data_IF_845584759195
#
_entry.id   IF_845584759195
#
_cell.length_a   1.000
_cell.length_b   1.000
_cell.length_c   1.000
_cell.angle_alpha   90.00
_cell.angle_beta   90.00
_cell.angle_gamma   90.00
#
_symmetry.space_group_name_H-M   'P 1'
#
loop_
_entity.id
_entity.type
_entity.pdbx_description
1 polymer ?
#
# COMPACT_ATOMS: atom_id res chain seq x y z
N UNK A 1 5.07 26.10 -18.88
CA UNK A 1 5.13 24.88 -19.80
C UNK A 1 4.17 24.83 -20.74
N UNK A 2 3.60 24.82 -21.77
CA UNK A 2 2.95 24.92 -22.55
C UNK A 2 2.49 23.85 -23.53
N UNK A 3 0.95 24.44 -23.98
CA UNK A 3 0.63 22.49 -24.08
C UNK A 3 1.58 21.65 -25.43
N UNK A 4 1.81 22.67 -25.78
CA UNK A 4 2.94 21.47 -27.23
C UNK A 4 4.48 21.07 -26.64
N UNK A 5 4.96 21.80 -25.48
CA UNK A 5 5.84 21.04 -24.69
C UNK A 5 4.96 19.94 -24.03
N UNK A 6 4.05 19.85 -23.47
CA UNK A 6 3.52 18.10 -22.51
C UNK A 6 2.84 17.74 -23.58
N UNK A 7 2.67 18.09 -24.77
CA UNK A 7 2.42 17.29 -25.77
C UNK A 7 3.55 16.08 -25.98
N UNK A 8 4.65 17.00 -26.32
CA UNK A 8 5.98 16.00 -26.67
C UNK A 8 6.52 15.46 -25.50
N UNK A 9 6.12 15.80 -24.50
CA UNK A 9 6.76 14.83 -23.49
C UNK A 9 5.90 13.29 -23.17
N UNK A 10 4.54 13.40 -23.49
CA UNK A 10 3.48 12.67 -23.62
C UNK A 10 3.83 11.66 -24.59
N UNK A 11 3.97 12.29 -25.98
CA UNK A 11 4.56 11.66 -27.00
C UNK A 11 5.79 10.80 -27.27
N UNK A 12 6.98 10.86 -25.43
CA UNK A 12 7.92 9.82 -25.56
C UNK A 12 7.57 8.41 -25.43
N UNK A 13 8.25 8.17 -26.12
CA UNK A 13 8.22 6.28 -26.41
C UNK A 13 8.29 5.82 -24.96
N UNK A 14 6.85 5.13 -24.11
CA UNK A 14 6.79 4.67 -23.24
C UNK A 14 7.73 3.64 -22.52
N UNK A 15 8.00 2.76 -23.85
CA UNK A 15 9.16 1.53 -23.67
C UNK A 15 10.83 2.20 -23.19
N UNK A 16 11.11 3.21 -24.13
CA UNK A 16 12.07 3.89 -23.92
C UNK A 16 12.23 4.22 -22.37
N UNK A 17 10.79 5.31 -22.26
CA UNK A 17 11.13 6.02 -20.97
C UNK A 17 10.52 5.38 -19.75
N UNK A 18 10.34 3.44 -20.02
CA UNK A 18 10.71 2.79 -19.09
C UNK A 18 11.93 1.76 -18.64
N UNK A 19 12.48 1.85 -19.61
CA UNK A 19 14.09 1.29 -19.71
C UNK A 19 14.89 2.12 -18.76
N UNK A 20 14.71 3.53 -19.30
CA UNK A 20 15.38 4.87 -18.92
C UNK A 20 15.24 5.25 -17.12
N UNK A 21 13.98 4.41 -16.57
CA UNK A 21 13.83 3.98 -15.34
C UNK A 21 13.69 2.85 -14.49
N UNK A 22 15.23 1.95 -15.32
CA UNK A 22 15.87 0.76 -15.01
C UNK A 22 14.62 -0.47 -15.47
N UNK A 23 13.44 -0.25 -15.75
CA UNK A 23 12.79 -1.46 -15.92
C UNK A 23 13.22 -2.09 -17.01
N UNK A 24 13.24 -3.59 -17.33
CA UNK A 24 13.61 -3.79 -18.00
C UNK A 24 12.47 -4.63 -18.97
N UNK A 25 12.33 -3.94 -20.01
CA UNK A 25 11.10 -4.19 -20.70
C UNK A 25 11.30 -5.66 -21.90
N UNK A 26 10.48 -6.79 -22.09
CA UNK A 26 11.05 -7.70 -22.99
C UNK A 26 9.62 -7.89 -23.58
N UNK A 27 9.45 -8.13 -25.07
CA UNK A 27 7.97 -8.59 -25.53
C UNK A 27 6.84 -7.29 -25.05
N UNK A 28 6.85 -5.98 -25.15
CA UNK A 28 6.08 -5.37 -24.46
C UNK A 28 5.55 -5.34 -23.44
N UNK A 29 6.39 -6.14 -22.13
CA UNK A 29 6.54 -6.16 -20.86
C UNK A 29 7.16 -6.22 -19.83
N UNK A 30 7.08 -5.85 -18.34
CA UNK A 30 8.18 -6.02 -17.48
C UNK A 30 7.68 -6.31 -15.97
N UNK A 31 8.69 -6.38 -15.30
CA UNK A 31 7.83 -6.51 -13.77
C UNK A 31 7.20 -5.15 -13.45
N UNK A 32 6.05 -5.58 -12.50
CA UNK A 32 5.20 -4.39 -12.15
C UNK A 32 6.33 -3.16 -11.23
N UNK A 33 6.94 -2.19 -10.95
CA UNK A 33 7.47 -1.41 -10.22
C UNK A 33 6.40 -1.01 -8.69
N UNK A 34 5.11 -1.25 -9.27
CA UNK A 34 4.25 -1.26 -8.01
C UNK A 34 3.32 -1.65 -7.34
N UNK A 35 4.00 -3.23 -7.06
CA UNK A 35 3.70 -4.15 -6.26
C UNK A 35 4.86 -5.17 -6.70
N UNK A 36 5.19 -6.15 -5.40
CA UNK A 36 6.01 -7.28 -5.79
C UNK A 36 5.20 -8.43 -6.84
N UNK A 37 6.01 -8.47 -7.57
CA UNK A 37 5.85 -8.84 -9.35
C UNK A 37 6.98 -10.07 -9.33
N UNK A 38 6.61 -11.15 -9.83
CA UNK A 38 7.56 -12.35 -9.88
C UNK A 38 7.67 -12.87 -11.37
N UNK A 39 6.51 -12.72 -12.14
CA UNK A 39 6.46 -12.63 -13.53
C UNK A 39 5.55 -11.26 -14.14
N UNK A 40 6.06 -11.02 -15.36
CA UNK A 40 5.71 -9.82 -15.98
C UNK A 40 4.27 -9.53 -16.50
N UNK A 41 3.71 -8.62 -15.59
CA UNK A 41 2.54 -8.19 -15.50
C UNK A 41 2.42 -6.99 -15.52
N UNK A 42 2.90 -6.06 -16.04
CA UNK A 42 3.08 -4.71 -16.64
C UNK A 42 3.11 -4.90 -18.01
N UNK A 43 2.19 -4.74 -18.68
CA UNK A 43 2.22 -4.59 -20.04
C UNK A 43 2.13 -2.84 -20.80
N UNK A 44 2.97 -3.04 -22.01
CA UNK A 44 3.05 -1.50 -22.39
C UNK A 44 1.77 -1.97 -23.65
N UNK A 45 1.26 -0.94 -24.27
CA UNK A 45 0.53 -0.82 -25.74
C UNK A 45 1.10 0.59 -26.22
N UNK A 46 1.92 0.10 -26.64
CA UNK A 46 2.75 1.14 -27.97
C UNK A 46 1.86 2.10 -28.62
N UNK A 47 0.98 1.42 -29.18
CA UNK A 47 0.22 2.10 -30.31
C UNK A 47 -0.91 3.40 -29.49
N UNK A 48 -1.10 3.26 -28.52
CA UNK A 48 -1.58 4.27 -27.64
C UNK A 48 -0.76 4.72 -26.55
N UNK A 49 0.42 4.34 -26.46
CA UNK A 49 1.58 4.91 -25.75
C UNK A 49 1.28 4.96 -24.40
N UNK A 50 0.76 3.73 -23.65
CA UNK A 50 0.39 3.38 -22.38
C UNK A 50 0.45 2.52 -21.68
N UNK A 51 0.70 2.42 -20.48
CA UNK A 51 1.20 1.07 -19.51
C UNK A 51 -0.21 0.44 -18.70
N UNK A 52 -0.07 -0.62 -18.56
CA UNK A 52 -1.50 -1.31 -17.54
C UNK A 52 -0.77 -2.58 -17.14
N UNK A 53 -0.78 -2.69 -15.86
CA UNK A 53 -0.90 -3.47 -14.88
C UNK A 53 -1.85 -4.47 -14.57
N UNK A 54 -2.16 -5.74 -15.07
CA UNK A 54 -2.69 -6.94 -15.08
C UNK A 54 -3.32 -7.28 -13.73
N UNK A 55 -2.36 -6.93 -12.59
CA UNK A 55 -2.13 -7.64 -11.16
C UNK A 55 -2.49 -6.56 -10.29
N UNK A 56 -2.23 -5.35 -10.49
CA UNK A 56 -2.70 -4.23 -9.38
C UNK A 56 -3.08 -3.12 -9.98
N UNK A 57 -3.91 -3.21 -11.51
CA UNK A 57 -4.47 -2.11 -12.04
C UNK A 57 -3.90 -1.21 -12.25
N UNK A 58 -2.98 -0.91 -11.85
CA UNK A 58 -1.79 0.47 -12.22
C UNK A 58 -1.75 0.68 -14.05
N UNK A 59 -1.91 1.90 -14.11
CA UNK A 59 -1.99 2.53 -15.75
C UNK A 59 -2.08 4.02 -15.79
N UNK A 60 -1.02 4.32 -17.07
CA UNK A 60 -1.46 5.46 -17.28
C UNK A 60 -0.40 5.95 -18.35
N UNK A 61 -0.40 6.68 -18.76
CA UNK A 61 1.02 7.58 -20.13
C UNK A 61 2.00 7.84 -19.63
N UNK A 62 2.79 8.02 -20.46
CA UNK A 62 4.58 8.29 -20.07
C UNK A 62 4.71 9.23 -18.81
N UNK A 63 4.17 9.93 -18.47
CA UNK A 63 4.23 11.12 -17.33
C UNK A 63 3.53 10.30 -16.04
N UNK A 64 2.83 9.24 -16.28
CA UNK A 64 2.46 8.56 -15.03
C UNK A 64 2.92 7.96 -14.52
N UNK A 65 3.81 7.17 -15.49
CA UNK A 65 4.92 6.06 -15.51
C UNK A 65 6.04 6.85 -14.41
N UNK A 66 6.66 7.92 -14.81
CA UNK A 66 7.53 8.34 -14.25
C UNK A 66 7.14 8.95 -13.06
N UNK A 67 5.84 9.80 -12.49
CA UNK A 67 5.56 10.05 -11.60
C UNK A 67 5.10 9.24 -10.69
N UNK A 68 4.77 8.21 -11.02
CA UNK A 68 4.40 6.64 -9.87
C UNK A 68 5.92 6.06 -9.84
N UNK A 69 6.49 5.79 -10.60
CA UNK A 69 8.28 5.05 -10.60
C UNK A 69 9.34 5.84 -9.54
N UNK A 70 9.25 7.16 -9.77
CA UNK A 70 9.78 8.25 -9.12
C UNK A 70 9.90 8.65 -8.41
N UNK A 71 8.04 8.40 -7.87
CA UNK A 71 7.19 8.68 -6.85
C UNK A 71 7.42 10.69 -6.49
N UNK A 72 7.31 11.37 -7.73
CA UNK A 72 7.85 12.51 -8.06
C UNK A 72 6.62 13.22 -8.61
N UNK A 73 6.40 14.70 -8.28
CA UNK A 73 5.28 15.39 -8.45
C UNK A 73 5.15 15.51 -10.50
N UNK A 74 4.14 16.13 -10.96
CA UNK A 74 4.02 16.26 -12.07
C UNK A 74 5.08 17.62 -12.94
N UNK A 75 5.47 18.16 -12.36
CA UNK A 75 6.47 19.27 -12.89
C UNK A 75 7.65 18.63 -12.56
N UNK A 76 7.95 17.99 -11.50
CA UNK A 76 9.12 17.07 -11.57
C UNK A 76 9.54 15.74 -12.78
N UNK A 77 8.15 15.39 -12.46
CA UNK A 77 8.13 14.15 -13.78
C UNK A 77 8.59 15.08 -14.96
N UNK A 78 7.47 15.74 -15.17
CA UNK A 78 7.88 16.58 -16.55
C UNK A 78 9.64 17.11 -16.86
N UNK A 79 10.15 17.75 -16.26
CA UNK A 79 11.31 18.23 -15.66
C UNK A 79 12.47 16.68 -16.18
N UNK A 80 12.23 15.95 -15.42
CA UNK A 80 13.26 14.16 -15.53
C UNK A 80 12.57 14.25 -16.91
N UNK A 81 11.48 13.94 -17.68
CA UNK A 81 11.57 14.06 -19.31
C UNK A 81 11.81 14.44 -19.95
N UNK A 82 11.85 16.11 -19.54
CA UNK A 82 12.78 16.99 -20.57
C UNK A 82 14.05 16.64 -20.71
N UNK A 83 14.82 16.15 -19.83
CA UNK A 83 16.05 15.86 -19.54
C UNK A 83 16.55 14.37 -20.62
N UNK A 84 15.66 13.59 -21.01
CA UNK A 84 15.48 13.00 -22.27
C UNK A 84 15.43 13.08 -23.29
N UNK A 85 14.34 14.11 -23.73
CA UNK A 85 14.21 15.10 -24.99
C UNK A 85 15.38 15.83 -25.39
N UNK A 86 16.40 16.18 -24.90
CA UNK A 86 17.95 16.65 -25.27
C UNK A 86 17.46 18.33 -25.64
N UNK A 87 16.50 18.85 -24.98
CA UNK A 87 15.95 20.62 -24.83
C UNK A 87 16.77 21.41 -23.62
N UNK A 88 17.27 22.21 -23.81
CA UNK A 88 18.44 23.12 -22.95
C UNK A 88 16.86 23.13 -21.57
N UNK A 89 17.09 23.17 -20.80
CA UNK A 89 16.45 23.87 -19.73
C UNK A 89 16.89 25.50 -19.97
N UNK A 90 15.65 25.98 -19.75
CA UNK A 90 16.18 27.69 -19.53
C UNK A 90 15.91 28.36 -18.00
N UNK A 91 16.85 28.47 -17.52
CA UNK A 91 17.82 29.25 -16.41
C UNK A 91 16.93 29.39 -14.99
N UNK A 92 17.49 28.17 -14.07
CA UNK A 92 17.07 28.42 -12.72
C UNK A 92 18.61 27.62 -11.72
N UNK A 93 19.41 28.71 -11.63
CA UNK A 93 20.33 28.45 -10.45
C UNK A 93 20.32 27.52 -9.43
N UNK A 94 20.56 26.29 -9.28
CA UNK A 94 20.75 26.14 -7.89
C UNK A 94 21.77 25.68 -7.29
N UNK A 95 22.69 25.61 -6.39
CA UNK A 95 23.00 25.31 -5.90
C UNK A 95 23.12 23.61 -5.18
N UNK A 96 24.39 23.41 -5.78
CA UNK A 96 24.54 21.40 -5.27
C UNK A 96 24.79 21.44 -3.94
N UNK A 97 24.24 21.59 -2.79
CA UNK A 97 24.38 21.71 -1.60
C UNK A 97 22.83 21.94 -0.59
N UNK A 98 22.02 20.30 -0.59
CA UNK A 98 21.79 20.38 0.73
C UNK A 98 20.24 18.91 0.28
N UNK A 99 21.30 17.77 0.05
CA UNK A 99 20.72 16.71 0.16
C UNK A 99 20.33 15.78 1.69
N UNK A 100 19.22 16.42 1.87
CA UNK A 100 18.18 15.54 2.94
C UNK A 100 16.53 16.40 2.82
N UNK A 101 16.04 15.33 1.55
CA UNK A 101 14.85 15.17 0.98
C UNK A 101 14.12 14.11 1.76
N UNK A 102 13.34 14.15 2.69
CA UNK A 102 12.15 13.15 2.75
C UNK A 102 11.19 13.72 1.15
N UNK A 103 10.68 12.75 0.80
CA UNK A 103 10.28 13.21 -0.37
C UNK A 103 8.80 13.06 0.29
N UNK A 104 8.10 14.36 0.13
CA UNK A 104 6.36 14.00 0.13
C UNK A 104 5.51 14.37 -1.44
N UNK A 105 5.14 13.08 -1.21
CA UNK A 105 3.95 13.16 -2.39
C UNK A 105 2.74 14.21 -1.75
N UNK A 106 2.25 15.23 -2.66
CA UNK A 106 1.07 16.19 -2.65
C UNK A 106 0.07 15.31 -2.47
N UNK A 107 -0.62 15.05 -2.13
CA UNK A 107 -2.04 14.68 -2.26
C UNK A 107 -2.12 15.62 -3.13
N UNK A 108 -3.37 14.68 -4.47
CA UNK A 108 -3.76 15.70 -5.19
C UNK A 108 -5.50 15.50 -4.38
N UNK A 109 -5.61 17.06 -4.24
CA UNK A 109 -6.68 17.70 -4.60
C UNK A 109 -7.52 17.99 -6.12
N UNK A 110 -8.64 17.43 -6.64
CA UNK A 110 -8.59 17.64 -8.33
C UNK A 110 -8.44 17.08 -9.52
N UNK A 111 -8.16 15.82 -9.35
CA UNK A 111 -8.38 14.92 -10.38
C UNK A 111 -9.96 14.53 -10.72
N UNK A 112 -10.58 14.76 -11.57
CA UNK A 112 -12.38 14.67 -11.44
C UNK A 112 -13.18 13.07 -11.18
N UNK A 113 -12.20 12.22 -10.34
CA UNK A 113 -12.73 11.35 -9.83
C UNK A 113 -13.96 11.72 -8.27
N UNK A 114 -15.26 11.06 -8.62
CA UNK A 114 -15.99 11.79 -7.42
C UNK A 114 -15.31 10.85 -5.75
N UNK A 115 -16.26 12.20 -4.96
CA UNK A 115 -15.18 11.92 -3.88
C UNK A 115 -15.66 10.16 -3.10
N UNK A 116 -15.14 9.61 -2.55
CA UNK A 116 -15.47 8.44 -1.85
C UNK A 116 -16.57 8.29 -0.96
N UNK A 117 -17.71 8.09 -1.68
CA UNK A 117 -19.29 7.86 -0.90
C UNK A 117 -19.30 7.04 -0.10
N UNK A 118 -18.69 7.03 1.56
CA UNK A 118 -18.63 6.28 2.43
C UNK A 118 -20.09 5.39 2.62
N UNK A 119 -21.51 6.87 2.66
CA UNK A 119 -22.71 6.24 3.23
C UNK A 119 -23.11 5.03 2.59
N UNK A 120 -22.47 4.32 1.48
CA UNK A 120 -23.13 3.37 0.03
C UNK A 120 -22.39 2.28 0.88
N UNK A 121 -21.48 2.00 1.96
CA UNK A 121 -20.75 1.23 2.24
C UNK A 121 -21.01 0.77 4.01
N UNK A 122 -20.79 2.20 4.66
CA UNK A 122 -21.18 2.33 6.01
C UNK A 122 -22.30 1.05 6.81
N UNK A 123 -23.10 1.14 5.98
CA UNK A 123 -24.17 -0.06 6.35
C UNK A 123 -23.51 -1.62 6.39
N UNK A 124 -22.96 -1.85 5.89
CA UNK A 124 -22.29 -2.96 5.94
C UNK A 124 -21.14 -3.70 7.16
N UNK A 125 -20.78 -2.38 7.78
CA UNK A 125 -19.35 -2.50 8.18
C UNK A 125 -20.50 -2.17 10.16
N UNK A 126 -21.79 -1.86 9.97
CA UNK A 126 -22.03 -1.20 11.22
C UNK A 126 -23.28 -2.39 11.35
N UNK A 127 -22.91 -3.66 10.43
CA UNK A 127 -23.75 -4.61 10.85
C UNK A 127 -22.85 -6.15 10.05
N UNK A 128 -21.63 -6.45 9.99
CA UNK A 128 -20.86 -7.20 9.25
C UNK A 128 -21.22 -8.44 9.36
N UNK A 129 -21.17 -8.85 8.12
CA UNK A 129 -21.53 -10.60 7.56
C UNK A 129 -20.33 -11.11 7.09
N UNK A 130 -20.04 -12.55 7.36
CA UNK A 130 -19.44 -12.97 6.63
C UNK A 130 -19.78 -14.17 6.20
N UNK A 131 -19.62 -14.53 4.38
CA UNK A 131 -19.87 -15.67 3.87
C UNK A 131 -19.40 -16.83 4.23
N UNK A 132 -19.25 -18.31 3.75
CA UNK A 132 -18.59 -19.71 4.04
C UNK A 132 -17.09 -19.21 3.61
N UNK A 133 -16.81 -19.18 2.55
CA UNK A 133 -15.47 -18.36 1.95
C UNK A 133 -14.29 -17.51 2.78
N UNK A 134 -15.19 -16.70 3.42
CA UNK A 134 -14.08 -15.55 4.30
C UNK A 134 -14.16 -15.95 5.22
N UNK A 135 -15.40 -16.74 6.26
CA UNK A 135 -15.07 -17.70 7.46
C UNK A 135 -13.91 -18.44 7.66
N UNK A 136 -13.94 -19.20 6.14
CA UNK A 136 -12.72 -20.29 6.10
C UNK A 136 -11.43 -19.54 5.64
N UNK A 137 -11.14 -18.57 5.02
CA UNK A 137 -10.27 -17.68 4.83
C UNK A 137 -10.05 -17.11 6.27
N UNK A 138 -10.66 -16.84 6.89
CA UNK A 138 -10.14 -15.64 8.41
C UNK A 138 -10.06 -16.60 9.26
N UNK A 139 -10.67 -17.95 10.01
CA UNK A 139 -10.93 -18.34 11.01
C UNK A 139 -10.39 -19.73 10.76
N UNK A 140 -9.86 -20.31 9.51
CA UNK A 140 -9.86 -21.93 9.23
C UNK A 140 -7.91 -21.71 8.77
N UNK A 141 -7.95 -20.23 7.50
CA UNK A 141 -6.74 -20.26 6.88
C UNK A 141 -5.87 -19.08 7.70
N UNK A 142 -6.11 -18.04 8.60
CA UNK A 142 -5.43 -17.12 8.92
C UNK A 142 -5.54 -17.75 10.45
N UNK A 143 -6.42 -18.40 10.76
CA UNK A 143 -6.24 -18.45 12.77
C UNK A 143 -6.75 -17.75 13.61
N UNK A 144 -7.28 -16.50 12.48
CA UNK A 144 -7.60 -15.15 13.67
C UNK A 144 -8.56 -15.20 14.53
N UNK A 145 -8.14 -14.68 15.59
CA UNK A 145 -9.63 -14.18 16.90
C UNK A 145 -10.54 -13.67 16.25
N UNK A 146 -11.87 -13.95 16.32
CA UNK A 146 -13.16 -13.84 16.30
C UNK A 146 -13.17 -12.08 16.95
N UNK A 147 -12.72 -11.74 17.91
CA UNK A 147 -12.66 -10.09 18.34
C UNK A 147 -12.20 -9.40 17.47
N UNK A 148 -10.56 -9.95 17.18
CA UNK A 148 -10.09 -9.12 16.20
C UNK A 148 -10.93 -8.72 14.72
N UNK A 149 -11.56 -10.11 14.26
CA UNK A 149 -12.55 -9.28 12.77
C UNK A 149 -13.80 -8.94 13.10
N UNK A 150 -14.40 -8.64 14.16
CA UNK A 150 -14.93 -7.40 14.62
C UNK A 150 -14.91 -6.16 14.65
N UNK A 151 -13.65 -6.20 15.77
CA UNK A 151 -13.00 -4.93 15.95
C UNK A 151 -12.71 -4.50 14.39
N UNK A 152 -12.24 -5.06 13.13
CA UNK A 152 -11.86 -4.91 12.00
C UNK A 152 -13.09 -4.59 10.82
N UNK A 153 -14.07 -5.00 11.61
CA UNK A 153 -15.50 -4.94 11.40
C UNK A 153 -15.34 -5.54 9.59
N UNK A 154 -14.64 -6.53 9.52
CA UNK A 154 -14.74 -7.03 8.13
C UNK A 154 -16.09 -8.37 7.56
N UNK A 155 -16.49 -7.49 6.35
CA UNK A 155 -17.32 -7.93 6.48
C UNK A 155 -17.34 -8.78 4.85
N UNK A 156 -17.98 -9.86 3.96
CA UNK A 156 -18.01 -10.50 2.84
C UNK A 156 -19.27 -10.04 2.12
N UNK A 157 -19.41 -10.33 0.90
CA UNK A 157 -20.40 -10.21 -0.15
C UNK A 157 -19.88 -11.13 -1.39
N UNK A 158 -20.67 -11.39 -2.58
CA UNK A 158 -20.44 -12.16 -3.69
C UNK A 158 -21.11 -10.82 -4.48
N UNK A 159 -20.06 -10.82 -5.78
CA UNK A 159 -20.77 -10.02 -7.01
C UNK A 159 -21.73 -10.90 -7.76
N UNK A 160 -22.21 -10.30 -8.48
CA UNK A 160 -22.63 -10.44 -9.63
C UNK A 160 -22.62 -11.99 -10.28
N UNK A 161 -20.98 -12.54 -10.33
CA UNK A 161 -20.76 -13.96 -10.89
C UNK A 161 -20.77 -14.58 -9.77
N UNK A 162 -20.86 -14.36 -8.82
CA UNK A 162 -21.16 -15.17 -7.43
C UNK A 162 -19.32 -15.32 -6.94
N UNK A 163 -18.85 -14.26 -7.37
CA UNK A 163 -17.02 -14.61 -6.99
C UNK A 163 -17.35 -13.85 -5.48
N UNK A 164 -16.86 -15.04 -4.16
CA UNK A 164 -16.84 -14.09 -2.48
C UNK A 164 -15.79 -13.07 -2.90
N UNK A 165 -15.79 -11.65 -1.61
CA UNK A 165 -15.26 -10.95 -1.64
C UNK A 165 -15.24 -10.52 -0.32
N UNK A 166 -13.80 -10.51 0.28
CA UNK A 166 -13.59 -10.12 1.48
C UNK A 166 -13.70 -8.55 1.66
N UNK A 167 -14.49 -7.38 2.39
CA UNK A 167 -14.17 -6.04 2.34
C UNK A 167 -13.57 -5.86 3.44
N UNK A 168 -12.92 -4.81 3.20
CA UNK A 168 -11.84 -4.40 4.36
C UNK A 168 -12.03 -2.91 4.35
N UNK A 169 -12.50 -2.69 5.60
CA UNK A 169 -12.79 -0.90 5.98
C UNK A 169 -11.17 0.16 5.79
N UNK A 170 -11.13 1.07 5.55
CA UNK A 170 -10.06 1.80 6.49
C UNK A 170 -10.82 3.05 6.65
N UNK A 171 -10.53 3.63 8.46
CA UNK A 171 -11.12 4.09 9.16
C UNK A 171 -9.78 5.63 9.05
N UNK A 172 -10.12 6.58 8.95
CA UNK A 172 -9.26 7.54 9.62
C UNK A 172 -9.34 7.18 11.01
N UNK A 173 -8.68 8.35 12.10
CA UNK A 173 -8.17 7.92 13.50
C UNK A 173 -9.67 8.41 13.99
N UNK A 174 -10.20 9.59 13.59
CA UNK A 174 -11.64 9.79 14.06
C UNK A 174 -12.82 8.51 14.14
N UNK A 175 -11.81 7.64 13.38
CA UNK A 175 -13.55 6.38 13.19
C UNK A 175 -14.64 6.66 12.35
N UNK A 176 -14.02 7.67 11.25
CA UNK A 176 -14.67 7.93 9.76
C UNK A 176 -14.27 6.72 9.00
N UNK A 177 -15.08 6.09 7.86
CA UNK A 177 -14.82 5.34 6.64
C UNK A 177 -14.33 6.33 5.79
N UNK A 178 -13.26 6.23 5.56
CA UNK A 178 -12.28 7.38 3.96
C UNK A 178 -12.23 5.91 3.53
N UNK A 179 -12.21 4.65 3.20
CA UNK A 179 -12.34 3.85 2.35
C UNK A 179 -12.51 2.51 2.14
N UNK A 180 -12.49 1.92 0.99
CA UNK A 180 -12.72 -0.19 1.39
C UNK A 180 -12.02 -0.83 0.11
N UNK A 181 -11.04 -1.78 0.96
CA UNK A 181 -10.25 -2.56 0.27
C UNK A 181 -10.86 -4.16 0.19
N UNK A 182 -11.11 -4.60 -1.38
CA UNK A 182 -12.09 -5.56 -1.36
C UNK A 182 -11.18 -6.94 -2.17
N UNK A 183 -10.70 -7.59 -1.08
CA UNK A 183 -10.16 -8.51 -1.40
C UNK A 183 -10.31 -10.14 -2.27
N UNK A 184 -10.33 -10.39 -3.53
CA UNK A 184 -10.62 -11.92 -3.89
C UNK A 184 -10.23 -12.91 -2.82
N UNK A 185 -11.50 -13.55 -2.43
CA UNK A 185 -11.26 -14.95 -2.44
C UNK A 185 -11.11 -16.24 -2.55
N UNK A 186 -11.29 -16.11 -4.18
CA UNK A 186 -10.75 -16.80 -5.16
C UNK A 186 -9.27 -17.48 -5.19
N UNK A 187 -8.93 -18.10 -4.75
CA UNK A 187 -6.97 -18.33 -4.62
C UNK A 187 -6.57 -18.26 -6.25
N UNK A 188 -5.73 -17.73 -6.55
CA UNK A 188 -5.34 -17.08 -7.48
C UNK A 188 -5.90 -16.30 -8.49
N UNK A 189 -7.35 -15.88 -8.69
CA UNK A 189 -7.84 -15.25 -9.43
C UNK A 189 -7.58 -13.62 -9.59
N UNK A 190 -7.55 -13.29 -10.75
CA UNK A 190 -7.07 -12.01 -10.55
C UNK A 190 -8.96 -11.03 -10.83
N UNK A 191 -8.58 -9.50 -10.58
CA UNK A 191 -7.42 -9.04 -9.79
C UNK A 191 -7.86 -9.73 -8.05
N UNK A 192 -6.48 -9.63 -7.67
CA UNK A 192 -6.70 -10.02 -6.44
C UNK A 192 -7.13 -8.87 -5.09
N UNK A 193 -7.31 -7.21 -5.60
CA UNK A 193 -7.67 -6.81 -4.79
C UNK A 193 -8.35 -5.72 -5.97
N UNK A 194 -9.33 -4.81 -5.32
CA UNK A 194 -10.72 -3.97 -6.15
C UNK A 194 -10.86 -2.74 -4.92
N UNK A 195 -10.68 -1.81 -5.28
CA UNK A 195 -10.77 -0.33 -4.27
C UNK A 195 -12.31 0.30 -5.61
N UNK A 196 -13.05 0.59 -4.40
CA UNK A 196 -14.28 1.80 -4.92
C UNK A 196 -13.52 2.85 -5.40
N UNK A 197 -14.34 3.74 -6.37
CA UNK A 197 -13.68 5.17 -6.48
C UNK A 197 -13.63 6.05 -5.89
N UNK A 198 -12.16 6.69 -5.27
CA UNK A 198 -12.43 7.58 -4.12
C UNK A 198 -11.96 7.28 -2.84
N UNK A 199 -11.89 5.45 -3.08
CA UNK A 199 -11.15 5.24 -1.96
C UNK A 199 -9.91 5.32 -1.38
N UNK A 200 -9.16 6.28 0.17
CA UNK A 200 -8.70 6.35 0.63
C UNK A 200 -7.91 5.07 1.77
N UNK A 201 -7.10 4.49 1.23
CA UNK A 201 -6.50 2.99 1.59
C UNK A 201 -4.98 3.50 2.00
N UNK A 202 -5.13 4.50 2.69
CA UNK A 202 -3.46 4.82 3.10
C UNK A 202 -3.22 3.46 4.67
N UNK A 203 -2.64 4.41 6.08
CA UNK A 203 -2.81 3.30 6.94
C UNK A 203 -3.74 2.86 7.72
N UNK A 204 -3.65 1.67 7.81
CA UNK A 204 -4.82 0.29 8.04
C UNK A 204 -4.95 0.56 9.84
N UNK A 205 -6.08 0.34 10.22
CA UNK A 205 -6.62 0.22 11.40
C UNK A 205 -6.11 1.57 12.35
N UNK A 206 -6.22 2.48 11.90
CA UNK A 206 -5.62 3.86 12.59
C UNK A 206 -6.51 4.11 14.02
N UNK A 207 -7.80 3.94 13.89
CA UNK A 207 -8.31 3.96 15.27
C UNK A 207 -7.80 3.10 16.62
N UNK A 208 -6.81 2.41 16.15
CA UNK A 208 -5.75 1.28 17.09
C UNK A 208 -5.12 2.60 18.16
N UNK A 209 -5.06 3.88 17.44
CA UNK A 209 -4.04 4.58 18.04
C UNK A 209 -5.04 5.87 19.57
N UNK A 210 -6.07 6.08 19.38
CA UNK A 210 -7.06 6.37 20.61
C UNK A 210 -7.31 5.17 21.59
N UNK A 211 -6.67 4.19 21.51
CA UNK A 211 -6.55 3.14 22.47
C UNK A 211 -4.84 2.41 23.46
N UNK A 212 -4.13 3.51 22.90
CA UNK A 212 -2.83 3.74 22.96
C UNK A 212 -2.64 4.21 25.04
N UNK A 213 -2.20 3.79 25.00
CA UNK A 213 -1.63 3.91 26.40
C UNK A 213 0.38 4.60 26.88
N UNK A 214 0.60 5.54 27.53
CA UNK A 214 1.78 5.93 28.31
C UNK A 214 2.57 4.32 28.01
N UNK A 215 3.54 4.57 27.30
CA UNK A 215 4.46 2.87 27.56
C UNK A 215 4.10 1.97 26.67
N UNK A 216 3.15 1.76 25.95
CA UNK A 216 2.32 0.70 25.31
C UNK A 216 3.69 0.35 23.49
N UNK A 217 3.34 -0.66 23.23
CA UNK A 217 4.02 -0.82 21.75
C UNK A 217 3.24 -0.49 20.92
N UNK A 218 3.53 -0.47 19.63
CA UNK A 218 2.90 -0.18 18.40
C UNK A 218 3.63 -0.80 17.63
N UNK A 219 2.99 -2.09 16.61
CA UNK A 219 3.75 -2.54 16.01
C UNK A 219 3.22 -2.15 14.79
N UNK A 220 4.04 -2.33 13.27
CA UNK A 220 3.87 -1.74 12.10
C UNK A 220 3.94 -3.09 11.50
N UNK A 221 3.09 -3.12 10.30
CA UNK A 221 2.93 -4.30 9.12
C UNK A 221 3.24 -3.98 7.83
N UNK A 222 3.20 -4.78 7.13
CA UNK A 222 3.15 -3.91 5.55
C UNK A 222 1.35 -4.03 4.81
N UNK A 223 0.99 -5.25 5.76
CA UNK A 223 -0.85 -5.52 4.91
C UNK A 223 -1.39 -6.05 6.10
N UNK A 224 -2.87 -5.58 5.78
CA UNK A 224 -4.21 -5.51 6.43
C UNK A 224 -3.86 -6.82 7.03
N UNK A 225 -3.34 -8.13 6.68
CA UNK A 225 -3.09 -9.49 7.09
C UNK A 225 -2.67 -9.87 7.96
N UNK A 226 -1.65 -9.41 8.03
CA UNK A 226 -0.13 -9.10 8.98
C UNK A 226 -1.07 -8.24 10.53
N UNK A 227 -1.47 -7.40 9.99
CA UNK A 227 -2.01 -6.53 10.94
C UNK A 227 -2.79 -7.16 11.94
N UNK A 228 -3.79 -7.85 11.27
CA UNK A 228 -4.66 -9.03 12.40
C UNK A 228 -4.19 -9.64 12.76
N UNK A 229 -3.14 -10.39 12.02
CA UNK A 229 -2.47 -11.47 13.02
C UNK A 229 -1.54 -11.13 14.34
N UNK A 230 -1.55 -9.63 14.00
CA UNK A 230 -0.21 -9.07 14.71
C UNK A 230 -1.45 -8.56 15.87
N UNK A 231 -2.58 -8.43 16.34
CA UNK A 231 -4.09 -7.81 16.81
C UNK A 231 -4.33 -9.18 17.43
N UNK A 232 -4.02 -10.19 16.69
CA UNK A 232 -4.91 -11.99 16.90
C UNK A 232 -3.88 -12.29 18.10
N UNK A 233 -2.62 -11.80 18.21
CA UNK A 233 -1.53 -12.13 18.96
C UNK A 233 -1.94 -11.04 20.20
N UNK A 234 -2.25 -10.51 20.28
CA UNK A 234 -2.41 -9.66 21.53
C UNK A 234 -1.82 -8.16 21.30
N UNK A 235 -1.24 -7.89 20.28
CA UNK A 235 -0.26 -6.38 20.33
C UNK A 235 -1.08 -5.32 19.50
N UNK A 236 -1.15 -4.26 19.92
CA UNK A 236 -1.90 -3.19 19.36
C UNK A 236 -0.88 -2.71 17.82
N UNK A 237 -1.43 -2.93 16.89
CA UNK A 237 -0.88 -2.73 15.12
C UNK A 237 -1.48 -1.67 14.08
N UNK A 238 -0.66 -1.35 13.20
CA UNK A 238 -1.20 -0.80 12.50
C UNK A 238 -0.42 -1.11 11.22
N UNK A 239 -1.39 -0.94 9.87
CA UNK A 239 -0.21 -1.76 8.85
C UNK A 239 -0.38 -0.34 7.97
N UNK A 240 1.02 -0.17 7.28
CA UNK A 240 1.32 0.77 5.75
C UNK A 240 1.08 -0.43 4.79
N UNK A 241 0.36 -0.30 3.60
CA UNK A 241 0.12 -1.03 2.85
C UNK A 241 1.47 -1.20 1.54
N UNK A 242 2.22 -0.12 1.65
CA UNK A 242 3.60 -0.34 0.88
C UNK A 242 4.16 1.36 1.05
N UNK A 243 5.36 1.18 1.20
CA UNK A 243 6.38 2.01 1.60
C UNK A 243 6.46 3.42 0.61
N UNK A 244 5.80 3.19 -0.78
CA UNK A 244 5.34 4.11 -1.54
C UNK A 244 3.32 5.02 -1.57
N UNK A 245 2.79 4.57 -0.37
CA UNK A 245 2.03 5.42 0.16
C UNK A 245 2.10 5.92 1.54
N UNK A 246 3.36 6.03 1.68
CA UNK A 246 3.12 7.06 2.89
C UNK A 246 3.36 8.18 2.36
N UNK A 247 2.26 9.04 3.00
CA UNK A 247 2.03 10.68 2.48
C UNK A 247 3.18 11.33 3.72
N UNK A 248 2.98 12.65 3.58
CA UNK A 248 3.85 13.61 4.54
C UNK A 248 2.75 13.30 5.81
N UNK A 249 1.19 13.37 5.49
CA UNK A 249 0.44 13.29 6.52
C UNK A 249 0.55 11.96 7.70
N UNK A 250 0.64 11.11 6.67
CA UNK A 250 0.86 9.68 7.61
C UNK A 250 2.59 9.72 8.54
N UNK A 251 3.61 10.25 7.45
CA UNK A 251 5.12 10.59 8.38
C UNK A 251 4.37 11.38 9.45
N UNK A 252 3.60 12.45 9.51
CA UNK A 252 3.67 13.89 10.79
C UNK A 252 2.69 13.19 11.90
N UNK A 253 1.78 12.30 11.22
CA UNK A 253 0.77 11.69 12.23
C UNK A 253 1.82 10.73 13.08
N UNK A 254 2.50 9.43 12.43
CA UNK A 254 3.86 8.66 13.13
C UNK A 254 4.43 9.53 14.39
N UNK A 255 5.06 10.59 13.65
CA UNK A 255 6.06 11.46 14.28
C UNK A 255 5.82 11.43 15.89
N UNK A 256 4.22 12.62 15.19
CA UNK A 256 3.34 13.03 16.34
C UNK A 256 2.74 12.17 17.43
N UNK A 257 2.20 11.05 17.01
CA UNK A 257 2.15 9.85 18.19
C UNK A 257 3.44 9.34 19.12
N UNK A 258 4.60 9.18 18.62
CA UNK A 258 6.11 9.12 18.86
C UNK A 258 6.17 10.44 20.21
N UNK A 259 5.81 11.73 19.98
CA UNK A 259 6.01 12.88 20.81
C UNK A 259 5.16 12.68 21.76
N UNK A 260 3.99 12.27 21.32
CA UNK A 260 2.49 12.25 22.88
C UNK A 260 2.97 11.34 23.35
N UNK A 261 3.52 10.25 23.26
CA UNK A 261 3.02 9.24 23.88
C UNK A 261 4.62 8.18 24.71
N UNK A 262 5.58 8.62 24.28
CA UNK A 262 6.69 7.96 24.26
C UNK A 262 7.06 6.26 24.38
N UNK A 263 6.60 6.89 22.97
CA UNK A 263 6.30 4.97 22.30
C UNK A 263 7.05 3.95 21.85
N UNK A 264 7.05 2.84 22.08
CA UNK A 264 8.14 1.53 21.39
C UNK A 264 7.32 1.45 19.64
N UNK A 265 7.96 1.36 18.90
CA UNK A 265 7.80 1.51 17.76
C UNK A 265 8.50 0.07 17.10
N UNK A 266 7.48 -1.32 16.86
CA UNK A 266 8.39 -2.68 16.50
C UNK A 266 7.41 -2.77 14.85
N UNK A 267 8.71 -3.76 14.39
CA UNK A 267 7.99 -4.39 13.31
C UNK A 267 8.69 -5.40 13.14
N UNK A 268 7.95 -6.19 12.36
CA UNK A 268 8.62 -7.50 11.57
C UNK A 268 8.79 -7.26 10.01
N UNK A 269 9.90 -7.05 9.46
CA UNK A 269 9.38 -6.66 8.21
C UNK A 269 9.60 -8.06 7.00
N UNK A 270 8.62 -7.67 6.12
CA UNK A 270 8.54 -8.97 5.10
C UNK A 270 9.86 -9.44 4.89
N UNK A 271 10.30 -10.79 4.48
CA UNK A 271 11.70 -11.70 4.03
C UNK A 271 11.81 -11.28 2.70
N UNK A 272 11.45 -9.85 2.20
CA UNK A 272 11.98 -9.42 1.02
C UNK A 272 12.47 -8.23 1.09
N UNK A 273 13.09 -7.86 -0.26
CA UNK A 273 13.93 -6.77 -0.63
C UNK A 273 12.66 -5.54 -0.30
N UNK A 274 11.09 -5.74 -0.64
CA UNK A 274 10.41 -4.09 -0.47
C UNK A 274 10.15 -4.35 1.10
N UNK A 275 10.22 -5.21 1.88
CA UNK A 275 9.89 -5.11 3.60
C UNK A 275 11.22 -4.41 3.88
N UNK A 276 12.62 -4.95 3.78
CA UNK A 276 13.42 -3.93 4.27
C UNK A 276 13.64 -2.75 4.07
N UNK A 277 13.21 -2.00 2.51
CA UNK A 277 12.91 -0.86 2.07
C UNK A 277 11.90 -0.34 3.04
N UNK A 278 10.60 -0.73 3.12
CA UNK A 278 9.95 -0.17 4.56
C UNK A 278 10.30 0.35 5.35
N UNK A 279 10.75 -0.91 6.18
CA UNK A 279 11.80 -0.27 7.49
C UNK A 279 12.85 0.89 7.52
N UNK A 280 13.95 0.56 6.49
CA UNK A 280 14.44 1.51 6.55
C UNK A 280 14.01 2.75 6.46
N UNK A 281 12.82 3.34 5.27
CA UNK A 281 12.30 4.45 5.46
C UNK A 281 11.37 4.57 6.41
N UNK A 282 10.95 3.99 7.51
CA UNK A 282 10.32 4.02 8.18
C UNK A 282 11.10 4.98 9.85
N UNK A 283 12.52 3.80 9.50
CA UNK A 283 13.79 4.60 10.33
C UNK A 283 14.13 5.71 10.39
N UNK A 284 13.97 6.21 9.28
CA UNK A 284 14.15 7.74 9.20
C UNK A 284 13.25 8.51 9.76
N UNK A 285 12.24 7.94 9.82
CA UNK A 285 10.99 9.13 10.68
C UNK A 285 11.14 8.60 12.14
N UNK A 286 11.12 7.32 12.52
CA UNK A 286 10.97 6.35 13.56
C UNK A 286 12.39 6.42 13.78
N UNK A 287 13.27 7.12 14.62
CA UNK A 287 14.87 6.74 14.46
C UNK A 287 14.64 5.55 15.95
N UNK A 288 13.83 4.99 16.96
CA UNK A 288 13.75 4.24 17.83
C UNK A 288 13.07 2.94 17.48
N UNK A 289 12.52 2.95 15.87
CA UNK A 289 11.80 1.91 15.52
C UNK A 289 12.46 0.22 15.71
N UNK A 290 12.37 -0.45 16.39
CA UNK A 290 13.03 -1.97 16.60
C UNK A 290 12.60 -2.71 15.40
N UNK A 291 13.87 -3.37 15.31
CA UNK A 291 13.86 -4.15 13.82
C UNK A 291 13.47 -6.04 14.84
N UNK A 292 12.54 -6.49 14.02
CA UNK A 292 12.59 -7.78 14.74
C UNK A 292 12.61 -8.90 13.48
N UNK A 293 13.58 -10.33 13.57
CA UNK A 293 13.63 -11.17 12.73
C UNK A 293 12.57 -12.36 12.52
N UNK A 294 12.25 -11.67 11.75
CA UNK A 294 11.22 -13.63 11.49
C UNK A 294 11.96 -15.02 11.43
N UNK A 295 11.80 -16.32 11.60
CA UNK A 295 12.11 -17.13 11.30
C UNK A 295 12.45 -17.25 10.20
N UNK A 296 13.36 -18.15 9.65
CA UNK A 296 13.87 -18.16 8.22
C UNK A 296 13.19 -19.04 7.17
N UNK A 297 11.83 -19.72 7.52
CA UNK A 297 10.56 -20.73 7.03
C UNK A 297 9.65 -19.52 7.30
N UNK A 298 9.49 -18.31 7.66
CA UNK A 298 8.79 -17.63 7.76
C UNK A 298 8.25 -16.31 6.53
N UNK A 299 7.89 -16.07 5.55
CA UNK A 299 8.07 -14.98 4.66
C UNK A 299 7.48 -13.53 5.73
N UNK A 300 6.15 -13.39 6.71
CA UNK A 300 5.42 -12.07 6.74
C UNK A 300 5.10 -12.76 8.18
N UNK A 301 4.71 -12.39 9.05
CA UNK A 301 4.28 -12.06 10.37
C UNK A 301 2.57 -12.81 9.96
N UNK A 302 2.15 -13.04 9.30
CA UNK A 302 1.03 -13.82 9.27
C UNK A 302 1.45 -15.57 8.94
N UNK A 303 2.46 -15.58 8.61
CA UNK A 303 2.85 -17.38 8.29
C UNK A 303 3.61 -17.14 9.28
N UNK A 304 4.40 -16.52 10.57
CA UNK A 304 4.64 -16.65 11.94
C UNK A 304 3.57 -17.17 12.62
N UNK A 305 2.49 -15.87 12.58
CA UNK A 305 1.71 -16.82 13.78
C UNK A 305 0.99 -17.85 13.52
N UNK A 306 0.57 -18.15 12.57
CA UNK A 306 -0.09 -19.01 11.88
C UNK A 306 0.36 -20.48 12.38
N UNK A 307 1.97 -20.37 12.28
CA UNK A 307 3.02 -22.09 12.77
C UNK A 307 2.78 -22.01 14.35
N UNK A 308 2.84 -20.59 14.88
CA UNK A 308 3.03 -21.07 16.84
C UNK A 308 1.15 -21.04 16.72
N UNK A 309 0.54 -21.04 16.27
CA UNK A 309 -0.91 -21.69 16.80
C UNK A 309 -1.07 -22.98 16.23
N UNK A 310 -0.51 -23.29 15.05
CA UNK A 310 -0.59 -24.81 14.60
C UNK A 310 -0.03 -25.48 15.77
N UNK A 311 1.44 -25.11 16.68
CA UNK A 311 2.15 -25.89 16.99
C UNK A 311 1.71 -25.97 18.96
N UNK A 312 0.72 -24.78 19.01
CA UNK A 312 0.15 -24.83 20.55
C UNK A 312 -1.20 -25.48 20.12
N UNK A 313 -2.01 -25.91 19.26
CA UNK A 313 -3.27 -26.72 19.04
C UNK A 313 -2.67 -28.29 18.95
N UNK A 314 -1.54 -28.79 18.69
CA UNK A 314 -0.85 -29.64 18.79
C UNK A 314 -0.44 -30.49 20.38
N UNK A 315 0.47 -29.21 20.38
CA UNK A 315 0.66 -29.51 22.09
C UNK A 315 0.05 -29.43 22.94
N UNK A 316 -1.14 -29.08 23.25
CA UNK A 316 -2.58 -28.87 23.97
C UNK A 316 -3.57 -29.79 23.70
N UNK A 317 -3.47 -30.84 23.20
CA UNK A 317 -3.97 -32.19 23.00
C UNK A 317 -3.26 -33.04 23.99
#
# INVERSE_FOLDING_TARGET
MDKFELQKLRDLPIEGVAERLGLQVSRHKCLCPFHDDRHPSLSFKVSKNTYRCFVCGASGGTIDLVMRHLHVDFKEACRWLQTLSGSPCLGGEHDPQTSDGVYSLPYREGSGESPFDASRYERFFERPWLNEEARKFLFEERRLDERVVRWCRLTSWKDKQGVPWLQIPYYNQEGQLVGVQNRNLVRGALPRFRFPSGSKCGIYNLPVLNRLKPGDALWITEGSSDCWAMLSAGHKAIAIPSATLLTRHDVELLSMVNVQWSMEFHMFPDRDAPGERLFLQLQKVLPSLVHHQLPPDCKDFSDYYNKQKMTTEICGQ
#
